data_IF_454489235817
#
_entry.id   IF_454489235817
#
_cell.length_a   1.000
_cell.length_b   1.000
_cell.length_c   1.000
_cell.angle_alpha   90.00
_cell.angle_beta   90.00
_cell.angle_gamma   90.00
#
_symmetry.space_group_name_H-M   'P 1'
#
loop_
_entity.id
_entity.type
_entity.pdbx_description
1 polymer ?
#
# COMPACT_ATOMS: atom_id res chain seq x y z
N UNK A 1 43.59 5.80 15.39
CA UNK A 1 43.47 7.25 15.58
C UNK A 1 42.26 7.60 14.92
N UNK A 2 41.04 7.05 15.15
CA UNK A 2 40.42 7.72 15.91
C UNK A 2 39.38 9.33 15.74
N UNK A 3 38.34 8.80 15.15
CA UNK A 3 37.38 9.99 15.21
C UNK A 3 36.10 9.46 15.29
N UNK A 4 35.40 10.30 16.74
CA UNK A 4 34.91 10.05 17.54
C UNK A 4 34.05 10.83 17.23
N UNK A 5 32.71 10.57 16.37
CA UNK A 5 31.85 11.21 15.89
C UNK A 5 30.54 11.65 16.99
N UNK A 6 30.46 12.47 17.25
CA UNK A 6 29.45 12.83 18.19
C UNK A 6 28.01 11.84 18.41
N UNK A 7 27.74 10.89 19.21
CA UNK A 7 26.04 10.48 19.17
C UNK A 7 25.26 12.01 19.96
N UNK A 8 24.39 12.54 19.31
CA UNK A 8 24.05 13.68 20.35
C UNK A 8 23.07 12.64 20.56
N UNK A 9 23.06 13.22 21.71
CA UNK A 9 21.95 12.73 23.06
C UNK A 9 20.78 12.69 22.74
N UNK A 10 20.04 11.82 22.46
CA UNK A 10 18.77 11.98 21.99
C UNK A 10 17.89 11.79 23.64
N UNK A 11 17.42 12.71 23.57
CA UNK A 11 16.65 13.10 24.65
C UNK A 11 15.34 12.38 24.53
N UNK A 12 15.35 11.33 25.56
CA UNK A 12 14.07 10.47 25.56
C UNK A 12 12.88 10.91 25.45
N UNK A 13 11.98 11.86 24.62
CA UNK A 13 10.74 12.43 25.11
C UNK A 13 10.41 11.60 25.55
N UNK A 14 8.93 11.88 27.35
CA UNK A 14 8.50 10.28 26.97
C UNK A 14 7.23 10.32 26.59
N UNK A 15 7.04 8.92 26.58
CA UNK A 15 5.38 8.72 25.66
C UNK A 15 4.42 9.08 25.93
N UNK A 16 3.80 10.14 25.19
CA UNK A 16 2.74 10.42 25.63
C UNK A 16 1.60 9.44 26.12
N UNK A 17 1.03 9.13 26.64
CA UNK A 17 -0.11 8.46 27.50
C UNK A 17 -0.97 8.03 26.02
N UNK A 18 -0.85 8.06 24.52
CA UNK A 18 -1.43 7.05 23.86
C UNK A 18 -2.06 9.06 23.05
N UNK A 19 -1.98 10.01 24.01
CA UNK A 19 -2.38 11.44 23.57
C UNK A 19 -1.79 12.49 23.08
N UNK A 20 -2.63 13.29 22.10
CA UNK A 20 -1.97 14.61 21.83
C UNK A 20 -1.14 15.40 23.10
N UNK A 21 -0.14 16.25 23.04
CA UNK A 21 0.40 17.60 24.11
C UNK A 21 1.31 18.47 22.63
N UNK A 22 0.50 20.06 22.77
CA UNK A 22 0.87 20.96 21.99
C UNK A 22 2.61 20.55 22.20
N UNK A 23 3.39 20.23 22.93
CA UNK A 23 4.61 20.34 22.34
C UNK A 23 4.90 18.59 21.28
N UNK A 24 4.04 17.49 21.73
CA UNK A 24 4.49 16.77 20.77
C UNK A 24 3.72 17.10 19.30
N UNK A 25 2.61 17.94 18.94
CA UNK A 25 2.00 18.47 18.04
C UNK A 25 3.33 19.32 17.38
N UNK A 26 4.00 20.49 17.96
CA UNK A 26 4.67 21.13 17.74
C UNK A 26 5.90 20.84 17.27
N UNK A 27 6.65 19.74 17.82
CA UNK A 27 7.47 19.13 17.02
C UNK A 27 7.43 18.26 16.14
N UNK A 28 6.19 17.74 15.41
CA UNK A 28 5.58 17.30 14.31
C UNK A 28 5.55 18.31 13.54
N UNK A 29 5.22 19.76 13.61
CA UNK A 29 5.45 20.74 12.79
C UNK A 29 6.34 20.92 12.36
N UNK A 30 7.22 21.13 13.28
CA UNK A 30 8.78 21.94 12.87
C UNK A 30 9.06 20.94 11.69
N UNK A 31 9.11 19.95 11.83
CA UNK A 31 9.69 18.80 10.69
C UNK A 31 9.07 19.08 9.48
N UNK A 32 8.66 19.82 8.76
CA UNK A 32 7.57 19.84 8.30
C UNK A 32 8.30 20.74 7.08
N UNK A 33 8.71 20.07 5.76
CA UNK A 33 9.27 20.92 4.47
C UNK A 33 10.96 19.98 4.83
N UNK A 34 11.04 18.97 6.01
CA UNK A 34 12.71 18.17 5.85
C UNK A 34 12.69 17.36 5.38
N UNK A 35 13.09 17.01 3.95
CA UNK A 35 13.56 15.69 3.08
C UNK A 35 14.49 15.10 3.71
N UNK A 36 13.99 13.25 4.52
CA UNK A 36 15.26 12.66 4.73
C UNK A 36 15.06 11.26 4.17
N UNK A 37 16.27 10.37 4.20
CA UNK A 37 15.87 9.04 3.62
C UNK A 37 14.71 8.14 4.53
N UNK A 38 14.15 7.81 3.77
CA UNK A 38 13.15 6.59 4.11
C UNK A 38 13.73 5.74 5.12
N UNK A 39 12.65 5.67 6.13
CA UNK A 39 12.76 4.73 7.22
C UNK A 39 13.57 2.61 6.58
N UNK A 40 14.05 2.11 7.18
CA UNK A 40 13.80 0.88 7.38
C UNK A 40 13.01 0.11 5.79
N UNK A 41 13.85 0.43 4.77
CA UNK A 41 13.38 -0.46 4.03
C UNK A 41 13.19 -1.81 3.95
N UNK A 42 12.10 -2.75 3.91
CA UNK A 42 11.99 -4.22 3.93
C UNK A 42 13.17 -4.64 2.92
N UNK A 43 12.82 -4.55 1.53
CA UNK A 43 13.68 -4.73 0.20
C UNK A 43 14.48 -3.55 0.41
N UNK A 44 15.80 -4.19 -0.23
CA UNK A 44 16.70 -2.62 -0.83
C UNK A 44 16.96 -2.59 -2.13
N UNK A 45 16.84 -4.41 -2.82
CA UNK A 45 16.80 -4.26 -4.27
C UNK A 45 16.23 -5.15 -5.18
N UNK A 46 15.06 -4.75 -5.89
CA UNK A 46 14.56 -5.74 -6.74
C UNK A 46 14.95 -6.55 -7.05
N UNK A 47 15.38 -8.09 -6.52
CA UNK A 47 15.69 -8.91 -6.76
C UNK A 47 14.65 -10.04 -7.62
N UNK A 48 15.12 -10.95 -8.18
CA UNK A 48 14.05 -12.30 -8.14
C UNK A 48 13.57 -12.61 -7.68
N UNK A 49 13.63 -12.89 -6.29
CA UNK A 49 13.28 -13.32 -4.85
C UNK A 49 11.98 -12.54 -4.71
N UNK A 50 12.83 -11.00 -4.05
CA UNK A 50 11.78 -10.21 -3.46
C UNK A 50 10.63 -9.73 -4.43
N UNK A 51 10.77 -9.32 -5.78
CA UNK A 51 9.68 -9.57 -6.89
C UNK A 51 8.91 -10.26 -6.50
N UNK A 52 9.08 -11.75 -6.40
CA UNK A 52 8.34 -12.78 -6.25
C UNK A 52 7.22 -13.04 -5.24
N UNK A 53 8.36 -12.84 -4.03
CA UNK A 53 7.66 -13.29 -2.52
C UNK A 53 6.38 -11.89 -2.26
N UNK A 54 6.97 -10.54 -3.43
CA UNK A 54 5.73 -9.18 -3.23
C UNK A 54 4.71 -9.70 -3.96
N UNK A 55 4.83 -10.26 -4.98
CA UNK A 55 3.95 -10.63 -6.15
C UNK A 55 3.14 -11.44 -5.59
N UNK A 56 3.29 -12.70 -5.23
CA UNK A 56 2.36 -13.64 -4.41
C UNK A 56 2.15 -13.34 -3.02
N UNK A 57 2.62 -11.86 -2.78
CA UNK A 57 2.04 -11.19 -1.20
C UNK A 57 0.69 -10.65 -1.73
N UNK A 58 0.67 -10.06 -2.63
CA UNK A 58 -0.71 -9.46 -2.99
C UNK A 58 -1.22 -10.35 -3.89
N UNK A 59 -0.80 -11.24 -4.23
CA UNK A 59 -1.74 -12.77 -5.50
C UNK A 59 -1.88 -11.74 -6.28
N UNK A 60 -0.78 -11.63 -7.55
CA UNK A 60 -0.58 -10.91 -8.37
C UNK A 60 0.27 -11.80 -9.13
N UNK A 61 0.20 -12.53 -9.62
CA UNK A 61 1.19 -13.22 -10.82
C UNK A 61 1.37 -13.40 -12.17
N UNK A 62 1.10 -12.17 -12.75
CA UNK A 62 1.34 -11.53 -14.30
C UNK A 62 2.81 -12.08 -13.88
N UNK A 63 2.82 -12.85 -15.36
CA UNK A 63 4.16 -13.35 -15.85
C UNK A 63 5.08 -12.11 -16.14
N UNK A 64 5.36 -11.07 -16.28
CA UNK A 64 5.97 -9.96 -16.60
C UNK A 64 6.65 -9.52 -15.01
N UNK A 65 6.40 -10.08 -14.26
CA UNK A 65 6.74 -10.17 -12.62
C UNK A 65 7.50 -11.59 -12.05
N UNK A 66 7.12 -12.54 -12.28
CA UNK A 66 7.29 -13.83 -11.87
C UNK A 66 7.70 -14.98 -12.80
N UNK A 67 8.23 -14.32 -14.56
CA UNK A 67 8.79 -14.88 -15.36
C UNK A 67 9.52 -14.70 -16.35
N UNK A 68 10.83 -14.49 -16.19
CA UNK A 68 11.96 -13.78 -16.66
C UNK A 68 11.83 -13.79 -17.97
N UNK A 69 11.92 -15.20 -18.49
CA UNK A 69 11.94 -15.63 -19.66
C UNK A 69 10.76 -14.87 -20.82
N UNK A 70 9.44 -15.25 -19.80
CA UNK A 70 8.30 -14.07 -20.65
C UNK A 70 8.92 -12.74 -21.34
N UNK A 71 9.13 -11.58 -19.98
CA UNK A 71 9.60 -10.41 -19.46
C UNK A 71 10.73 -10.45 -20.65
N UNK A 72 11.42 -11.32 -20.85
CA UNK A 72 12.30 -10.55 -21.83
C UNK A 72 12.22 -10.73 -23.46
N UNK A 73 10.47 -11.16 -23.66
CA UNK A 73 9.92 -11.94 -24.65
C UNK A 73 8.73 -10.43 -25.35
N UNK A 74 9.27 -9.82 -24.01
CA UNK A 74 8.14 -8.42 -24.24
C UNK A 74 8.79 -7.39 -24.35
N UNK A 75 7.79 -6.21 -24.65
CA UNK A 75 8.09 -4.91 -24.98
C UNK A 75 9.25 -4.39 -24.26
N UNK A 76 9.45 -4.54 -23.27
CA UNK A 76 10.09 -4.01 -21.46
C UNK A 76 11.51 -4.90 -21.79
N UNK A 77 11.70 -5.94 -22.03
CA UNK A 77 12.82 -6.88 -22.79
C UNK A 77 13.19 -7.12 -21.34
N UNK A 78 12.63 -7.32 -19.80
CA UNK A 78 13.21 -7.60 -18.45
C UNK A 78 12.42 -7.67 -18.20
N UNK A 79 12.37 -8.52 -16.77
CA UNK A 79 11.97 -8.54 -15.66
C UNK A 79 11.65 -7.60 -15.07
N UNK A 80 10.17 -7.31 -14.52
CA UNK A 80 9.95 -5.89 -14.06
C UNK A 80 9.49 -6.08 -12.75
N UNK A 81 9.49 -5.17 -12.08
CA UNK A 81 8.85 -5.17 -10.61
C UNK A 81 7.49 -5.02 -10.22
N UNK A 82 6.38 -5.16 -10.37
CA UNK A 82 4.33 -4.72 -9.56
C UNK A 82 4.83 -3.28 -9.63
N UNK A 83 4.69 -2.47 -10.01
CA UNK A 83 4.13 -0.74 -9.82
C UNK A 83 4.54 -0.41 -8.11
N UNK A 84 3.34 -1.49 -7.37
CA UNK A 84 3.47 -1.00 -5.79
C UNK A 84 4.64 -1.50 -5.12
N UNK A 85 5.48 -2.44 -5.74
CA UNK A 85 6.42 -2.97 -5.07
C UNK A 85 7.41 -2.14 -4.21
N UNK A 86 7.12 -0.98 -4.81
CA UNK A 86 7.71 0.08 -4.19
C UNK A 86 7.91 0.28 -2.53
N UNK A 87 6.23 0.04 -2.12
CA UNK A 87 5.81 -0.19 -0.50
C UNK A 87 7.10 -1.13 0.08
N UNK A 88 7.54 -2.17 -0.53
CA UNK A 88 8.70 -2.70 0.15
C UNK A 88 9.77 -1.85 0.39
N UNK A 89 10.05 -0.90 -0.33
CA UNK A 89 11.13 -0.10 -0.18
C UNK A 89 11.69 1.01 0.20
N UNK A 90 10.37 0.67 1.72
CA UNK A 90 10.68 2.18 2.84
C UNK A 90 9.24 2.05 3.64
N UNK A 91 9.18 2.33 4.52
CA UNK A 91 8.30 2.92 5.79
C UNK A 91 7.38 3.53 4.37
N UNK A 92 6.43 3.63 4.66
CA UNK A 92 5.13 4.98 3.46
C UNK A 92 4.95 6.03 4.35
N UNK A 93 5.30 5.87 6.04
CA UNK A 93 4.61 7.71 6.72
C UNK A 93 5.95 7.38 7.63
N UNK A 94 6.67 8.94 8.06
CA UNK A 94 7.33 9.08 8.76
C UNK A 94 7.18 8.92 10.45
N UNK A 95 8.52 8.72 10.95
CA UNK A 95 7.73 8.44 12.86
C UNK A 95 7.42 10.27 13.02
N UNK A 96 7.44 10.11 14.63
CA UNK A 96 6.69 10.95 14.62
C UNK A 96 5.60 11.01 15.81
N UNK A 97 4.75 11.74 16.54
CA UNK A 97 3.42 11.59 17.30
C UNK A 97 3.71 10.01 18.63
N UNK A 98 4.69 9.93 18.74
CA UNK A 98 5.07 8.76 19.73
C UNK A 98 3.81 8.39 20.42
N UNK A 99 3.04 7.29 20.73
CA UNK A 99 2.27 6.59 21.02
C UNK A 99 0.77 6.79 20.49
N UNK A 100 0.88 8.29 19.73
CA UNK A 100 -0.67 8.18 19.03
C UNK A 100 -0.71 6.77 17.84
N UNK A 101 -1.95 6.54 17.83
CA UNK A 101 -2.17 5.59 16.48
C UNK A 101 -2.33 6.10 15.34
N UNK A 102 -1.81 5.37 14.48
CA UNK A 102 -1.68 5.90 13.30
C UNK A 102 -2.53 4.41 12.57
N UNK A 103 -3.78 4.82 11.27
CA UNK A 103 -4.52 4.30 10.28
C UNK A 103 -4.17 4.90 8.70
N UNK A 104 -3.65 4.13 8.30
CA UNK A 104 -3.25 4.32 7.10
C UNK A 104 -4.67 4.64 6.11
N UNK A 105 -4.65 6.01 5.67
CA UNK A 105 -5.51 6.75 5.20
C UNK A 105 -5.97 6.68 3.80
N UNK A 106 -4.38 6.47 2.85
CA UNK A 106 -4.46 6.17 1.89
C UNK A 106 -3.12 6.61 1.01
N UNK A 107 -2.94 6.71 -0.41
CA UNK A 107 -2.00 6.91 -0.84
C UNK A 107 -2.27 7.91 -2.43
N UNK A 108 -1.66 8.44 -3.06
CA UNK A 108 -1.16 8.50 -4.67
C UNK A 108 0.23 8.14 -4.91
N UNK A 109 0.17 7.59 -6.01
CA UNK A 109 1.51 7.15 -6.63
C UNK A 109 1.06 8.12 -7.76
N UNK A 110 2.36 8.95 -8.63
CA UNK A 110 2.64 8.54 -10.20
C UNK A 110 3.98 8.00 -10.16
N UNK A 111 3.61 7.12 -11.25
CA UNK A 111 4.77 6.06 -11.99
C UNK A 111 5.53 6.82 -12.91
N UNK A 112 6.69 6.73 -13.09
CA UNK A 112 7.69 7.36 -14.06
C UNK A 112 8.28 6.41 -14.84
N UNK A 113 8.95 5.70 -14.13
CA UNK A 113 9.65 4.36 -14.92
C UNK A 113 9.12 3.20 -14.33
N UNK A 114 9.51 2.15 -15.20
CA UNK A 114 9.46 0.85 -14.19
C UNK A 114 10.71 0.59 -13.02
N UNK A 115 10.41 -0.40 -12.17
CA UNK A 115 11.49 -0.99 -11.68
C UNK A 115 11.53 -2.28 -12.17
N UNK A 116 12.95 -2.58 -12.62
CA UNK A 116 13.02 -3.74 -13.01
C UNK A 116 14.03 -4.65 -12.23
N UNK A 117 13.90 -5.87 -12.72
CA UNK A 117 15.14 -6.76 -11.71
C UNK A 117 16.59 -6.41 -11.58
N UNK A 118 17.48 -6.37 -10.51
CA UNK A 118 18.03 -6.11 -10.38
C UNK A 118 18.55 -4.41 -9.97
N UNK A 119 17.36 -3.43 -9.70
CA UNK A 119 17.67 -2.40 -9.69
C UNK A 119 17.52 -2.05 -7.96
N UNK A 120 18.45 -1.53 -7.62
CA UNK A 120 18.44 -0.70 -6.17
C UNK A 120 17.82 0.52 -6.07
N UNK A 121 16.98 0.60 -5.61
CA UNK A 121 15.75 1.89 -5.04
C UNK A 121 16.01 2.29 -4.10
N UNK A 122 16.10 3.35 -3.67
CA UNK A 122 16.35 4.60 -2.51
C UNK A 122 15.09 5.15 -2.62
N UNK A 123 14.38 5.52 -1.19
CA UNK A 123 13.33 6.41 -1.01
C UNK A 123 13.78 7.71 0.15
N UNK A 124 13.17 8.94 -0.20
CA UNK A 124 13.32 10.15 0.29
C UNK A 124 11.77 10.04 0.99
N UNK A 125 11.24 10.77 2.31
CA UNK A 125 10.49 11.02 2.31
C UNK A 125 10.40 12.56 3.32
N UNK A 126 9.37 13.25 3.13
CA UNK A 126 9.56 14.91 3.69
C UNK A 126 7.52 14.91 3.95
N UNK A 127 7.80 15.43 5.33
CA UNK A 127 6.47 15.82 5.70
C UNK A 127 5.93 16.72 5.03
N UNK A 128 4.81 16.98 4.87
CA UNK A 128 4.24 17.56 3.81
C UNK A 128 3.23 18.40 4.67
N UNK A 129 2.08 18.41 5.84
CA UNK A 129 1.45 18.79 6.54
C UNK A 129 1.09 18.02 7.43
N UNK A 130 0.36 18.16 8.70
CA UNK A 130 -0.56 17.85 10.04
C UNK A 130 -1.54 18.44 10.32
N UNK A 131 -2.36 18.09 9.17
CA UNK A 131 -4.15 18.66 9.19
C UNK A 131 -4.85 18.40 10.23
N UNK A 132 -5.11 19.26 11.09
CA UNK A 132 -6.29 19.30 12.02
C UNK A 132 -7.76 18.50 11.15
N UNK A 133 -8.04 17.79 11.83
CA UNK A 133 -9.70 17.30 11.78
C UNK A 133 -10.45 16.99 12.49
N UNK A 134 -11.72 16.83 12.58
CA UNK A 134 -12.61 16.20 13.30
C UNK A 134 -13.14 15.12 12.72
N UNK A 135 -13.88 13.76 13.61
CA UNK A 135 -14.32 12.78 13.15
C UNK A 135 -14.49 12.06 14.19
N UNK A 136 -15.39 10.87 14.21
CA UNK A 136 -16.04 9.87 15.07
C UNK A 136 -15.00 9.17 15.67
N UNK A 137 -13.41 9.13 15.52
CA UNK A 137 -12.54 8.33 16.25
C UNK A 137 -11.96 8.55 17.78
N UNK A 138 -11.79 10.30 17.37
CA UNK A 138 -11.12 10.62 18.67
C UNK A 138 -11.58 12.11 18.32
N UNK A 139 -11.67 13.18 19.63
CA UNK A 139 -11.95 14.32 19.26
C UNK A 139 -10.89 14.83 19.20
N UNK A 140 -9.70 14.67 19.36
CA UNK A 140 -8.71 15.23 18.35
C UNK A 140 -7.99 14.65 17.24
N UNK A 141 -7.88 14.44 16.37
CA UNK A 141 -7.28 13.94 14.76
C UNK A 141 -6.11 14.99 14.19
N UNK A 142 -5.48 14.22 13.56
CA UNK A 142 -4.83 15.23 12.02
C UNK A 142 -4.55 13.78 11.44
N UNK A 143 -4.30 14.27 9.67
CA UNK A 143 -3.91 13.82 8.94
C UNK A 143 -2.31 14.46 8.14
N UNK A 144 -1.67 13.47 8.37
CA UNK A 144 -0.55 13.57 8.20
C UNK A 144 -0.23 13.29 7.24
N UNK A 145 0.16 14.16 6.08
CA UNK A 145 0.93 14.48 4.69
C UNK A 145 2.01 13.91 4.68
N UNK A 146 2.42 12.98 3.69
CA UNK A 146 4.03 12.85 3.68
C UNK A 146 4.42 12.88 1.97
N UNK A 147 5.35 12.98 1.51
CA UNK A 147 5.41 12.84 0.07
C UNK A 147 6.77 12.37 0.46
N UNK A 148 6.62 10.83 -0.45
CA UNK A 148 8.09 10.25 -1.01
C UNK A 148 8.53 10.44 -2.26
N UNK A 149 9.73 10.50 -2.97
CA UNK A 149 10.56 10.14 -4.30
C UNK A 149 11.01 8.92 -4.07
N UNK A 150 10.90 7.79 -4.61
CA UNK A 150 11.82 6.93 -5.33
C UNK A 150 12.92 6.97 -6.53
N UNK A 151 14.12 6.33 -5.93
CA UNK A 151 14.99 7.41 -7.21
C UNK A 151 15.65 5.86 -7.05
N UNK A 152 16.38 5.35 -8.92
CA UNK A 152 16.88 3.93 -8.61
C UNK A 152 18.50 4.56 -8.62
N UNK A 153 19.48 3.57 -8.39
CA UNK A 153 21.33 3.36 -8.28
C UNK A 153 21.85 4.26 -9.39
N UNK A 154 20.92 4.69 -10.57
CA UNK A 154 21.20 5.32 -11.63
C UNK A 154 20.93 6.99 -11.07
N UNK A 155 19.96 7.49 -9.91
CA UNK A 155 19.95 8.74 -10.20
C UNK A 155 18.48 9.14 -10.90
N UNK A 156 17.71 7.86 -11.41
CA UNK A 156 16.24 8.02 -11.97
C UNK A 156 15.61 7.87 -11.05
N UNK A 157 14.33 8.98 -11.09
CA UNK A 157 13.19 9.06 -10.29
C UNK A 157 12.39 8.01 -10.80
N UNK A 158 11.56 6.97 -10.63
CA UNK A 158 11.25 6.00 -10.71
C UNK A 158 9.37 5.99 -10.41
N UNK A 159 9.26 6.72 -9.20
CA UNK A 159 8.07 7.52 -8.91
C UNK A 159 8.01 8.30 -7.81
N UNK A 160 7.04 9.09 -7.52
CA UNK A 160 6.69 10.03 -6.66
C UNK A 160 5.42 9.78 -5.99
N UNK A 161 5.46 9.51 -4.59
CA UNK A 161 3.85 9.35 -3.76
C UNK A 161 3.63 10.32 -2.95
N UNK A 162 2.39 10.52 -2.70
CA UNK A 162 1.76 11.39 -1.35
C UNK A 162 1.28 10.48 -0.69
N UNK A 163 1.70 10.29 0.63
CA UNK A 163 0.44 9.07 1.65
C UNK A 163 0.36 9.89 2.63
N UNK A 164 -1.03 9.42 3.04
CA UNK A 164 -1.41 10.02 4.37
C UNK A 164 -1.86 9.15 5.44
N UNK A 165 -1.66 9.25 6.48
CA UNK A 165 -2.20 8.42 7.41
C UNK A 165 -3.15 9.28 8.98
N UNK A 166 -4.02 9.08 9.21
CA UNK A 166 -4.96 9.37 10.31
C UNK A 166 -4.15 9.00 11.05
N UNK A 167 -4.30 10.21 12.05
CA UNK A 167 -3.17 10.26 14.06
C UNK A 167 -4.43 10.08 14.68
N UNK A 168 -5.10 9.52 15.61
CA UNK A 168 -5.71 9.79 16.75
C UNK A 168 -5.31 8.93 17.65
N UNK A 169 -6.08 9.51 19.36
CA UNK A 169 -5.32 8.79 20.59
C UNK A 169 -5.96 7.36 20.38
N UNK A 170 -5.14 6.94 20.87
CA UNK A 170 -5.80 5.06 21.13
C UNK A 170 -6.92 4.84 22.29
N UNK A 171 -6.64 5.23 23.14
CA UNK A 171 -7.93 5.09 24.35
C UNK A 171 -9.26 5.31 24.24
N UNK A 172 -9.15 6.65 23.34
CA UNK A 172 -10.37 7.57 23.33
C UNK A 172 -11.06 6.86 21.58
N UNK A 173 -10.13 6.08 20.61
CA UNK A 173 -10.87 5.42 19.66
C UNK A 173 -11.13 4.04 19.64
N UNK A 174 -10.25 3.33 20.61
CA UNK A 174 -11.26 1.62 21.25
C UNK A 174 -12.79 2.01 21.59
N UNK A 175 -12.87 2.95 23.01
CA UNK A 175 -13.62 3.24 23.56
C UNK A 175 -15.01 3.48 22.66
N UNK A 176 -14.70 4.55 21.45
CA UNK A 176 -15.94 5.26 20.63
C UNK A 176 -16.09 3.83 19.49
N UNK A 177 -15.28 3.43 19.07
CA UNK A 177 -15.52 1.87 17.83
C UNK A 177 -15.72 0.64 18.65
N UNK A 178 -15.97 0.58 19.88
CA UNK A 178 -16.79 -0.47 20.69
C UNK A 178 -17.78 -0.59 21.17
N UNK A 179 -18.29 1.14 20.90
CA UNK A 179 -19.30 1.66 21.67
C UNK A 179 -20.56 0.93 20.40
N UNK A 180 -22.10 0.79 21.44
CA UNK A 180 -23.51 0.74 20.39
C UNK A 180 -23.52 1.37 18.90
N UNK A 181 -22.94 2.32 19.02
CA UNK A 181 -22.38 3.21 17.63
C UNK A 181 -21.82 3.26 16.69
N UNK A 182 -20.52 2.64 17.51
CA UNK A 182 -19.49 2.17 16.86
C UNK A 182 -19.74 1.98 15.50
N UNK A 183 -18.68 2.08 14.41
CA UNK A 183 -18.82 2.16 13.02
C UNK A 183 -19.06 0.51 12.61
N UNK A 184 -18.45 -0.16 13.50
CA UNK A 184 -18.39 -1.43 12.83
C UNK A 184 -19.36 -2.39 14.49
N UNK A 185 -20.10 -1.86 14.95
CA UNK A 185 -21.40 -2.31 15.80
C UNK A 185 -22.42 -2.75 15.21
N UNK A 186 -22.48 -4.41 15.59
CA UNK A 186 -23.15 -5.28 15.04
C UNK A 186 -22.50 -5.75 13.83
N UNK A 187 -21.28 -5.72 13.40
CA UNK A 187 -20.56 -6.24 12.01
C UNK A 187 -20.04 -7.90 12.58
N UNK A 188 -21.35 -8.41 12.23
CA UNK A 188 -20.76 -9.98 12.01
C UNK A 188 -19.52 -10.95 11.10
N UNK A 189 -18.51 -11.31 11.76
CA UNK A 189 -17.57 -12.30 10.67
C UNK A 189 -18.75 -12.98 10.02
N UNK A 190 -17.81 -12.98 8.66
CA UNK A 190 -18.38 -13.92 7.54
C UNK A 190 -18.09 -15.05 7.86
N UNK A 191 -19.41 -16.22 6.86
CA UNK A 191 -19.15 -17.34 7.15
C UNK A 191 -19.85 -18.26 5.68
N UNK A 192 -18.73 -18.71 5.73
CA UNK A 192 -19.04 -19.35 3.65
C UNK A 192 -19.72 -20.74 3.71
N UNK A 193 -20.93 -20.70 3.16
CA UNK A 193 -21.01 -22.11 2.48
C UNK A 193 -20.05 -22.82 1.61
N UNK A 194 -19.93 -24.18 1.68
CA UNK A 194 -19.19 -24.58 0.27
C UNK A 194 -19.37 -23.90 -1.15
N UNK A 195 -20.87 -24.26 -1.18
CA UNK A 195 -21.15 -23.38 -3.07
C UNK A 195 -20.83 -22.14 -2.82
N UNK A 196 -21.01 -21.26 -1.79
CA UNK A 196 -20.23 -19.65 -1.75
C UNK A 196 -18.81 -19.59 -2.15
N UNK A 197 -17.89 -20.62 -1.55
CA UNK A 197 -16.40 -20.78 -2.06
C UNK A 197 -16.01 -20.92 -3.18
N UNK A 198 -17.03 -21.98 -3.40
CA UNK A 198 -16.94 -22.57 -5.22
C UNK A 198 -17.19 -21.39 -5.90
N UNK A 199 -17.97 -20.45 -5.59
CA UNK A 199 -18.51 -19.42 -6.64
C UNK A 199 -17.12 -18.33 -6.58
N UNK A 200 -16.47 -18.11 -5.34
CA UNK A 200 -15.16 -17.25 -5.89
C UNK A 200 -14.21 -18.16 -6.38
N UNK A 201 -13.84 -19.04 -6.32
CA UNK A 201 -13.01 -20.31 -7.02
C UNK A 201 -12.93 -19.96 -8.24
N UNK A 202 -14.96 -20.01 -8.68
CA UNK A 202 -14.84 -19.76 -10.12
C UNK A 202 -14.34 -18.34 -10.57
N UNK A 203 -14.54 -16.91 -9.90
CA UNK A 203 -14.46 -15.46 -10.02
C UNK A 203 -12.66 -15.76 -10.18
N UNK A 204 -11.81 -16.72 -8.96
CA UNK A 204 -10.11 -16.50 -9.44
C UNK A 204 -10.19 -17.52 -10.76
N UNK A 205 -10.41 -18.63 -10.98
CA UNK A 205 -10.66 -19.59 -11.89
C UNK A 205 -10.95 -18.73 -13.25
N UNK A 206 -11.32 -17.57 -13.67
CA UNK A 206 -11.57 -16.44 -14.81
C UNK A 206 -10.63 -15.78 -15.30
N UNK A 207 -9.93 -14.93 -13.43
CA UNK A 207 -8.80 -14.04 -13.58
C UNK A 207 -7.68 -14.37 -14.33
N UNK A 208 -7.46 -13.50 -15.21
CA UNK A 208 -6.35 -13.39 -16.31
C UNK A 208 -5.45 -12.73 -16.91
N UNK A 209 -4.45 -11.77 -16.72
CA UNK A 209 -3.87 -11.17 -17.46
C UNK A 209 -3.91 -11.03 -18.54
N UNK A 210 -4.24 -9.94 -19.02
CA UNK A 210 -4.45 -10.02 -20.76
C UNK A 210 -3.02 -10.43 -21.75
N UNK A 211 -1.72 -10.17 -21.09
CA UNK A 211 -0.79 -10.42 -21.70
C UNK A 211 -0.32 -9.70 -22.52
N UNK A 212 0.72 -10.39 -23.67
CA UNK A 212 1.33 -9.54 -24.64
C UNK A 212 -0.10 -9.19 -25.79
N UNK A 213 -1.36 -9.29 -25.63
CA UNK A 213 -2.60 -8.98 -26.41
C UNK A 213 -2.58 -7.32 -26.70
N UNK A 214 -2.35 -6.68 -27.35
CA UNK A 214 -2.78 -4.92 -26.92
C UNK A 214 -3.94 -4.45 -26.72
N UNK A 215 -3.76 -4.13 -25.84
CA UNK A 215 -5.25 -3.16 -25.38
C UNK A 215 -5.24 -1.51 -26.10
N UNK A 216 -6.04 -1.51 -27.62
CA UNK A 216 -5.38 -0.25 -27.59
C UNK A 216 -6.77 0.91 -27.76
N UNK A 217 -6.21 1.75 -27.16
CA UNK A 217 -7.05 3.15 -26.62
C UNK A 217 -8.04 3.50 -27.41
N UNK A 218 -7.78 3.19 -29.04
CA UNK A 218 -8.86 3.23 -29.68
C UNK A 218 -10.64 2.37 -29.30
N UNK A 219 -9.87 1.20 -28.84
CA UNK A 219 -11.55 -0.08 -28.76
C UNK A 219 -12.05 0.63 -27.17
N UNK A 220 -11.58 1.91 -26.43
CA UNK A 220 -12.30 1.83 -25.26
C UNK A 220 -13.11 3.00 -25.36
N UNK A 221 -14.58 3.04 -24.41
CA UNK A 221 -14.94 4.07 -24.54
C UNK A 221 -15.15 4.51 -22.80
N UNK A 222 -15.56 6.20 -22.74
CA UNK A 222 -16.07 6.32 -21.17
C UNK A 222 -17.18 5.71 -20.98
N UNK A 223 -17.25 4.73 -20.04
CA UNK A 223 -18.11 4.27 -19.37
C UNK A 223 -18.03 2.87 -19.27
N UNK A 224 -16.91 2.21 -20.01
CA UNK A 224 -16.51 1.05 -19.88
C UNK A 224 -16.11 0.68 -18.72
N UNK A 225 -16.26 -0.59 -18.41
CA UNK A 225 -15.96 -1.15 -17.13
C UNK A 225 -14.57 -2.35 -17.13
N UNK A 226 -13.49 -2.04 -16.49
CA UNK A 226 -12.29 -2.97 -15.76
C UNK A 226 -13.26 -4.38 -15.18
N UNK A 227 -12.50 -5.22 -15.79
CA UNK A 227 -13.20 -6.52 -15.52
C UNK A 227 -12.24 -6.38 -14.04
N UNK A 228 -13.45 -7.37 -13.27
CA UNK A 228 -13.00 -7.12 -11.78
C UNK A 228 -12.02 -8.18 -11.41
N UNK A 229 -11.01 -8.32 -10.06
CA UNK A 229 -10.16 -9.26 -9.87
C UNK A 229 -10.67 -9.54 -8.42
N UNK A 230 -10.78 -10.51 -7.98
CA UNK A 230 -11.42 -10.90 -6.57
C UNK A 230 -10.24 -11.22 -5.60
N UNK A 231 -10.13 -10.17 -4.51
CA UNK A 231 -9.37 -10.70 -3.21
C UNK A 231 -9.75 -11.33 -2.18
N UNK A 232 -10.05 -12.72 -1.65
CA UNK A 232 -10.26 -13.37 -0.21
C UNK A 232 -11.11 -14.31 -0.30
N UNK A 233 -11.90 -15.15 0.34
CA UNK A 233 -11.73 -14.69 1.64
C UNK A 233 -10.67 -14.26 2.20
N UNK A 234 -10.73 -13.00 2.95
CA UNK A 234 -8.82 -13.25 3.57
C UNK A 234 -8.74 -13.99 4.70
N UNK A 235 -7.68 -14.25 4.43
CA UNK A 235 -7.07 -15.57 5.73
C UNK A 235 -6.08 -14.72 6.22
N UNK A 236 -5.45 -15.37 7.36
CA UNK A 236 -4.63 -14.85 8.00
C UNK A 236 -3.05 -14.67 7.60
N UNK A 237 -3.14 -16.16 6.87
CA UNK A 237 -2.29 -16.45 5.70
C UNK A 237 -2.12 -15.58 4.81
N UNK A 238 -2.63 -14.96 4.29
CA UNK A 238 -3.27 -14.03 3.11
C UNK A 238 -2.17 -12.71 3.79
N UNK A 239 -2.54 -12.30 4.40
CA UNK A 239 -1.84 -11.11 5.56
C UNK A 239 -0.24 -11.39 5.80
N UNK A 240 -0.24 -12.71 6.61
CA UNK A 240 1.62 -13.32 6.49
C UNK A 240 2.20 -13.32 5.19
N UNK A 241 1.68 -13.95 4.06
CA UNK A 241 1.94 -13.87 2.70
C UNK A 241 2.75 -12.19 2.18
N UNK A 242 1.60 -11.51 2.49
CA UNK A 242 2.18 -9.99 2.44
C UNK A 242 3.12 -9.71 2.98
N UNK A 243 3.24 -9.67 4.32
CA UNK A 243 4.38 -9.50 5.08
C UNK A 243 5.24 -9.82 4.88
N UNK A 244 5.64 -11.48 4.02
CA UNK A 244 6.69 -11.26 3.93
C UNK A 244 6.98 -11.48 2.12
N UNK A 245 6.51 -10.04 1.24
CA UNK A 245 6.74 -9.67 0.23
C UNK A 245 7.22 -8.35 0.61
N UNK A 246 6.81 -7.74 1.70
CA UNK A 246 6.78 -6.40 1.15
C UNK A 246 6.38 -5.44 2.41
N UNK A 247 5.59 -6.02 3.60
CA UNK A 247 5.65 -5.09 4.72
C UNK A 247 6.20 -5.66 6.00
N UNK A 248 5.92 -5.14 7.58
CA UNK A 248 6.04 -5.59 8.25
C UNK A 248 7.16 -4.79 8.52
N UNK A 249 7.44 -3.77 9.34
CA UNK A 249 8.71 -3.02 9.49
C UNK A 249 8.59 -2.98 10.90
N UNK A 250 7.83 -3.32 11.73
CA UNK A 250 8.10 -3.66 12.93
C UNK A 250 7.84 -4.88 13.72
N UNK A 251 7.80 -6.41 12.69
CA UNK A 251 8.25 -7.86 12.93
C UNK A 251 9.76 -7.79 13.12
N UNK A 252 9.57 -8.43 14.13
CA UNK A 252 11.19 -8.96 14.54
C UNK A 252 11.09 -10.43 16.00
N UNK A 253 12.05 -10.76 15.48
CA UNK A 253 11.85 -12.04 16.53
C UNK A 253 12.75 -12.28 17.48
N UNK A 254 12.37 -12.65 18.69
CA UNK A 254 13.35 -12.90 20.03
C UNK A 254 14.34 -11.94 20.65
N UNK A 255 15.46 -12.19 20.18
CA UNK A 255 16.64 -10.81 21.01
C UNK A 255 16.23 -9.62 20.24
N UNK A 256 16.16 -9.49 18.55
CA UNK A 256 16.01 -8.31 18.04
C UNK A 256 14.66 -7.59 18.67
N UNK A 257 13.82 -8.15 18.75
CA UNK A 257 12.46 -7.65 19.47
C UNK A 257 12.84 -7.02 20.82
N UNK A 258 13.74 -7.79 21.35
CA UNK A 258 13.57 -7.56 22.78
C UNK A 258 14.48 -5.97 22.78
N UNK A 259 15.16 -5.80 22.02
CA UNK A 259 16.47 -4.86 21.94
C UNK A 259 15.36 -3.73 20.81
N UNK A 260 14.93 -3.79 20.42
CA UNK A 260 14.19 -3.11 19.77
C UNK A 260 12.81 -1.99 20.24
N UNK A 261 12.39 -3.12 21.55
CA UNK A 261 11.24 -2.70 22.59
C UNK A 261 12.26 -1.89 23.41
N UNK A 262 13.07 -1.94 23.94
CA UNK A 262 14.13 -1.30 25.01
C UNK A 262 14.49 0.14 24.24
N UNK A 263 14.63 0.46 22.77
CA UNK A 263 14.56 1.90 22.30
C UNK A 263 13.51 2.23 21.78
N UNK A 264 12.33 2.13 21.73
CA UNK A 264 11.02 2.19 21.16
C UNK A 264 9.74 1.80 21.50
N UNK A 265 9.92 2.15 23.16
CA UNK A 265 8.92 1.43 24.10
C UNK A 265 7.25 1.74 23.40
N UNK A 266 7.36 2.69 23.17
CA UNK A 266 5.73 3.36 22.45
C UNK A 266 5.52 2.91 21.14
N UNK A 267 5.96 2.08 20.59
CA UNK A 267 5.62 1.27 19.62
C UNK A 267 4.55 -0.29 20.19
N UNK A 268 5.11 -0.36 21.28
CA UNK A 268 4.37 -1.84 22.01
C UNK A 268 3.30 -1.54 23.05
N UNK A 269 2.13 -2.72 22.42
CA UNK A 269 0.85 -2.37 23.61
C UNK A 269 0.70 -4.13 23.68
N UNK A 270 0.41 -3.89 25.35
CA UNK A 270 0.48 -5.28 25.86
C UNK A 270 -0.93 -5.90 25.47
N UNK A 271 -0.57 -7.58 24.80
CA UNK A 271 -1.98 -8.02 24.35
C UNK A 271 -2.72 -8.52 25.56
N UNK A 272 -3.99 -9.64 25.43
CA UNK A 272 -4.43 -9.86 26.45
C UNK A 272 -3.93 -10.93 27.49
N UNK A 273 -2.82 -11.57 26.94
CA UNK A 273 -1.56 -12.45 28.26
C UNK A 273 -0.46 -11.87 28.44
N UNK A 274 -0.75 -10.70 28.79
CA UNK A 274 0.33 -9.98 29.03
C UNK A 274 1.46 -9.52 28.48
N UNK A 275 1.72 -10.17 27.56
CA UNK A 275 2.74 -9.60 26.70
C UNK A 275 2.70 -8.94 25.66
N UNK A 276 4.07 -7.70 26.07
CA UNK A 276 4.06 -6.62 25.25
C UNK A 276 4.70 -6.82 23.56
N UNK A 277 3.65 -6.26 22.79
CA UNK A 277 3.34 -7.17 21.38
C UNK A 277 3.57 -5.03 20.58
N UNK A 278 4.03 -5.12 19.44
CA UNK A 278 4.05 -4.20 18.38
C UNK A 278 2.88 -3.98 17.88
N UNK A 279 2.53 -2.24 18.55
CA UNK A 279 1.14 -2.30 17.88
C UNK A 279 0.65 -2.88 16.02
N UNK A 280 1.06 -3.15 15.87
CA UNK A 280 1.08 -3.81 14.16
C UNK A 280 0.60 -4.64 14.27
N UNK A 281 0.38 -5.57 15.30
CA UNK A 281 -0.04 -6.76 15.31
C UNK A 281 -1.86 -6.90 15.49
N UNK A 282 -2.21 -5.63 15.63
CA UNK A 282 -3.64 -5.85 15.20
C UNK A 282 -3.81 -6.71 14.00
N UNK A 283 -3.04 -6.46 12.97
CA UNK A 283 -3.12 -7.24 11.64
C UNK A 283 -2.61 -8.67 12.17
N UNK A 284 -2.75 -9.45 12.95
CA UNK A 284 -2.81 -10.96 12.90
C UNK A 284 -3.04 -11.65 14.47
N UNK A 285 -3.02 -9.93 15.38
CA UNK A 285 -3.73 -11.08 16.80
C UNK A 285 -5.03 -10.09 17.17
N UNK A 286 -6.32 -10.88 17.47
CA UNK A 286 -7.69 -10.43 17.51
C UNK A 286 -7.71 -9.88 18.72
N UNK A 287 -6.67 -10.06 19.87
CA UNK A 287 -7.36 -9.02 21.15
C UNK A 287 -6.88 -7.77 20.59
N UNK A 288 -6.07 -7.50 19.85
CA UNK A 288 -5.61 -6.21 19.63
C UNK A 288 -6.11 -5.39 18.75
N UNK A 289 -6.54 -6.17 17.55
CA UNK A 289 -7.88 -5.73 16.83
C UNK A 289 -8.86 -4.92 17.73
N UNK A 290 -9.47 -6.18 18.12
CA UNK A 290 -10.75 -5.17 19.13
C UNK A 290 -10.16 -4.21 20.08
N UNK A 291 -9.03 -4.01 20.60
CA UNK A 291 -9.00 -3.18 21.39
C UNK A 291 -8.51 -1.58 20.46
N UNK A 292 -8.59 -1.57 19.32
CA UNK A 292 -8.73 -0.54 18.75
C UNK A 292 -10.11 -0.13 17.95
N UNK A 293 -10.62 -1.38 18.38
CA UNK A 293 -12.62 -1.23 17.78
C UNK A 293 -12.75 -1.72 16.38
N UNK A 294 -11.57 -2.65 15.59
CA UNK A 294 -12.34 -3.17 14.96
C UNK A 294 -12.66 -4.62 15.03
N UNK A 295 -13.93 -5.06 14.11
CA UNK A 295 -14.23 -6.68 14.45
C UNK A 295 -13.57 -7.91 14.63
N UNK A 296 -12.48 -7.63 14.30
CA UNK A 296 -11.08 -8.81 13.85
C UNK A 296 -10.18 -8.37 13.12
N UNK A 297 -8.75 -9.16 13.09
CA UNK A 297 -7.74 -9.23 12.80
C UNK A 297 -7.91 -8.26 10.94
N UNK A 298 -7.44 -7.68 10.55
CA UNK A 298 -7.96 -7.34 9.61
C UNK A 298 -6.56 -6.59 8.76
N UNK A 299 -6.96 -6.66 7.08
CA UNK A 299 -5.79 -6.44 5.73
C UNK A 299 -5.12 -5.25 6.45
N UNK A 300 -3.45 -5.40 5.85
CA UNK A 300 -2.71 -3.97 5.77
C UNK A 300 -3.16 -3.24 4.48
N UNK A 301 -3.02 -1.48 5.03
CA UNK A 301 -4.13 -0.48 4.09
C UNK A 301 -3.24 -0.10 2.69
N UNK A 302 -2.01 -0.96 2.83
CA UNK A 302 -0.82 -0.95 1.63
C UNK A 302 -1.59 -2.09 0.88
N UNK A 303 -2.15 -3.62 0.84
CA UNK A 303 -3.28 -3.74 0.05
C UNK A 303 -3.99 -3.65 -0.90
N UNK A 304 -4.93 -3.01 -0.82
CA UNK A 304 -5.60 -2.54 -1.42
C UNK A 304 -5.24 -1.80 -2.52
N UNK A 305 -5.04 -0.64 -2.10
CA UNK A 305 -4.00 -0.13 -3.56
C UNK A 305 -3.09 -0.70 -4.20
N UNK A 306 -2.34 -2.15 -4.01
CA UNK A 306 -1.77 -3.18 -4.66
C UNK A 306 -2.91 -3.47 -5.63
N UNK A 307 -4.32 -4.22 -4.80
CA UNK A 307 -4.75 -4.94 -5.72
C UNK A 307 -5.82 -3.92 -6.95
N UNK A 308 -6.12 -3.12 -6.27
CA UNK A 308 -6.56 -1.91 -7.30
C UNK A 308 -5.54 -2.05 -8.62
N UNK A 309 -4.53 -1.84 -7.98
CA UNK A 309 -3.49 -1.87 -9.15
C UNK A 309 -3.04 -2.77 -10.51
N UNK A 310 -3.50 -3.88 -9.33
CA UNK A 310 -3.26 -5.35 -10.22
C UNK A 310 -4.60 -5.44 -11.11
N UNK A 311 -5.62 -4.93 -10.16
CA UNK A 311 -6.66 -5.06 -11.64
C UNK A 311 -5.90 -4.18 -13.11
N UNK A 312 -5.80 -3.10 -12.60
CA UNK A 312 -5.43 -2.52 -13.50
C UNK A 312 -4.38 -2.92 -15.06
N UNK A 313 -3.15 -3.29 -14.35
CA UNK A 313 -1.85 -3.88 -14.94
C UNK A 313 -2.55 -5.05 -15.72
N UNK A 314 -3.61 -6.56 -14.57
CA UNK A 314 -4.02 -7.70 -15.47
C UNK A 314 -5.14 -6.77 -17.10
N UNK A 315 -5.75 -6.07 -16.90
CA UNK A 315 -6.27 -5.29 -18.00
C UNK A 315 -5.69 -4.63 -19.14
N UNK A 316 -4.89 -3.52 -18.89
CA UNK A 316 -4.19 -2.99 -20.11
C UNK A 316 -3.35 -3.76 -20.53
N UNK A 317 -2.27 -5.05 -19.97
CA UNK A 317 -1.43 -6.03 -20.33
C UNK A 317 -0.07 -5.41 -21.00
N UNK A 318 0.53 -5.84 -21.61
CA UNK A 318 2.02 -5.68 -21.03
C UNK A 318 2.47 -4.49 -22.13
N UNK A 319 1.30 -3.86 -22.85
CA UNK A 319 1.70 -2.24 -23.45
C UNK A 319 1.14 -1.71 -23.41
N UNK A 320 0.52 -1.47 -22.01
CA UNK A 320 -0.36 -0.68 -21.04
C UNK A 320 0.85 0.06 -20.07
N UNK A 321 0.40 0.67 -19.93
CA UNK A 321 1.29 1.90 -18.34
C UNK A 321 0.29 2.50 -17.12
N UNK A 322 0.25 2.10 -15.99
CA UNK A 322 -0.46 2.70 -15.11
C UNK A 322 0.42 4.08 -14.71
N UNK A 323 -0.19 5.19 -14.94
CA UNK A 323 0.94 6.87 -14.88
C UNK A 323 0.31 7.24 -13.44
N UNK A 324 -0.46 7.10 -13.19
CA UNK A 324 -1.23 7.56 -11.98
C UNK A 324 -2.45 6.51 -11.13
N UNK A 325 -1.91 6.48 -9.53
CA UNK A 325 -3.35 5.96 -9.00
C UNK A 325 -3.30 6.65 -7.54
N UNK A 326 -4.48 6.60 -7.54
CA UNK A 326 -4.61 6.91 -6.01
C UNK A 326 -6.05 6.18 -5.30
N UNK A 327 -5.68 5.80 -4.03
CA UNK A 327 -6.56 5.07 -3.59
C UNK A 327 -6.39 6.23 -2.06
N UNK A 328 -8.04 6.07 -1.29
CA UNK A 328 -8.27 6.41 -0.32
C UNK A 328 -9.35 5.49 0.44
N UNK A 329 -8.76 4.91 1.75
CA UNK A 329 -9.39 4.06 2.44
C UNK A 329 -10.47 4.64 3.11
N UNK A 330 -11.76 3.87 3.67
CA UNK A 330 -12.79 4.15 3.78
C UNK A 330 -12.97 3.36 5.31
N UNK A 331 -12.91 1.98 4.56
CA UNK A 331 -13.11 0.97 6.05
C UNK A 331 -12.39 -0.05 6.27
N UNK A 332 -11.92 -1.30 6.99
CA UNK A 332 -11.37 -2.42 7.23
C UNK A 332 -12.02 -3.36 6.59
N UNK A 333 -10.95 -4.52 5.65
CA UNK A 333 -11.02 -5.60 5.16
C UNK A 333 -11.00 -6.77 6.57
N UNK A 334 -12.01 -7.30 7.05
CA UNK A 334 -11.53 -8.29 8.47
C UNK A 334 -11.62 -9.87 7.61
N UNK A 335 -10.56 -10.63 8.60
CA UNK A 335 -10.41 -11.61 8.28
C UNK A 335 -11.77 -12.24 8.36
N UNK A 336 -11.64 -13.00 6.89
CA UNK A 336 -13.02 -13.37 6.12
C UNK A 336 -14.06 -13.09 5.09
N UNK A 337 -13.58 -11.61 4.69
CA UNK A 337 -14.10 -10.86 3.99
C UNK A 337 -13.37 -11.20 2.72
N UNK A 338 -14.36 -11.32 1.65
CA UNK A 338 -14.24 -11.27 0.14
C UNK A 338 -14.53 -9.95 -0.52
N UNK A 339 -13.21 -9.61 -1.23
CA UNK A 339 -12.96 -7.85 -1.89
C UNK A 339 -13.36 -7.87 -3.47
N UNK A 340 -14.00 -7.04 -3.60
CA UNK A 340 -13.55 -7.75 -5.29
C UNK A 340 -13.61 -5.87 -5.76
N UNK A 341 -12.30 -5.72 -6.48
CA UNK A 341 -11.65 -4.69 -7.38
C UNK A 341 -12.52 -4.38 -8.30
N UNK A 342 -13.01 -3.17 -8.67
CA UNK A 342 -13.39 -2.89 -9.55
C UNK A 342 -12.43 -1.45 -9.66
N UNK A 343 -12.96 -0.83 -11.74
CA UNK A 343 -13.41 0.51 -12.09
C UNK A 343 -13.81 0.64 -13.78
N UNK A 344 -14.01 1.89 -13.50
CA UNK A 344 -14.93 2.26 -14.63
C UNK A 344 -13.87 3.46 -15.63
N UNK A 345 -13.79 3.15 -16.76
CA UNK A 345 -13.69 4.60 -17.43
C UNK A 345 -14.27 6.00 -17.26
N UNK A 346 -13.61 7.09 -16.98
CA UNK A 346 -14.16 8.04 -16.79
C UNK A 346 -13.49 9.44 -17.83
N UNK A 347 -12.78 9.48 -18.38
CA UNK A 347 -12.61 10.23 -19.31
C UNK A 347 -11.37 9.46 -20.46
N UNK A 348 -11.69 9.75 -21.43
CA UNK A 348 -10.50 9.45 -22.32
C UNK A 348 -10.10 10.51 -23.36
N UNK A 349 -9.07 10.18 -24.08
CA UNK A 349 -8.46 11.89 -24.28
C UNK A 349 -6.52 11.61 -24.40
N UNK A 350 -6.13 12.47 -25.28
CA UNK A 350 -4.61 12.37 -26.05
C UNK A 350 -4.14 13.95 -25.23
N UNK A 351 -2.89 13.46 -24.63
CA UNK A 351 -2.17 15.00 -23.86
C UNK A 351 -0.70 14.48 -23.75
N UNK A 352 -0.08 15.64 -24.73
CA UNK A 352 1.50 15.41 -24.87
C UNK A 352 2.08 14.37 -26.07
N UNK A 353 0.85 14.23 -26.66
CA UNK A 353 0.95 12.76 -27.36
C UNK A 353 0.81 10.99 -27.02
N UNK A 354 0.78 11.60 -25.70
CA UNK A 354 -0.05 10.04 -24.96
C UNK A 354 -1.45 10.02 -25.10
N UNK A 355 -1.87 8.63 -25.79
CA UNK A 355 -3.00 8.43 -25.54
C UNK A 355 -3.47 7.57 -23.73
N UNK A 356 -4.43 8.53 -23.32
CA UNK A 356 -4.68 8.72 -21.54
C UNK A 356 -6.48 8.24 -21.32
N UNK A 357 -6.55 7.49 -21.04
CA UNK A 357 -7.71 7.25 -19.81
C UNK A 357 -7.61 7.75 -18.29
N UNK A 358 -8.28 8.35 -17.90
CA UNK A 358 -8.59 8.33 -16.30
C UNK A 358 -9.89 7.31 -15.87
N UNK A 359 -9.80 7.01 -14.99
CA UNK A 359 -10.91 5.90 -14.45
C UNK A 359 -11.04 6.30 -12.98
N UNK A 360 -12.39 5.95 -12.26
CA UNK A 360 -12.50 5.70 -11.02
C UNK A 360 -12.53 4.37 -10.70
N UNK A 361 -11.71 4.04 -9.34
CA UNK A 361 -11.78 2.44 -8.83
C UNK A 361 -12.33 2.59 -7.48
N UNK A 362 -12.59 0.94 -7.04
CA UNK A 362 -12.71 0.63 -6.01
C UNK A 362 -13.09 -0.55 -5.58
N UNK A 363 -12.86 -0.98 -4.58
CA UNK A 363 -12.70 -2.54 -3.44
C UNK A 363 -13.74 -1.93 -2.74
N UNK A 364 -14.84 -3.06 -3.11
CA UNK A 364 -16.01 -3.53 -2.49
C UNK A 364 -15.99 -4.95 -1.79
N UNK A 365 -15.98 -4.81 -0.70
CA UNK A 365 -16.69 -5.99 0.03
C UNK A 365 -17.77 -7.10 -0.46
N UNK A 366 -18.10 -8.47 0.07
CA UNK A 366 -19.32 -9.26 0.07
C UNK A 366 -20.61 -8.86 0.72
N UNK A 367 -20.36 -7.54 2.16
CA UNK A 367 -21.66 -6.90 2.18
C UNK A 367 -22.18 -5.39 1.62
N UNK A 368 -21.38 -5.08 0.66
CA UNK A 368 -21.55 -3.89 -0.57
C UNK A 368 -20.98 -2.93 0.04
N UNK A 369 -20.00 -2.97 1.20
CA UNK A 369 -19.18 -1.88 1.43
C UNK A 369 -18.16 -1.74 0.65
N UNK A 370 -17.96 -0.25 0.27
CA UNK A 370 -16.61 0.38 -0.52
C UNK A 370 -15.46 0.73 1.01
N UNK A 371 -14.82 -0.11 0.76
CA UNK A 371 -13.67 -0.10 1.42
C UNK A 371 -11.98 0.31 1.08
N UNK A 372 -12.25 0.51 -0.29
CA UNK A 372 -11.72 1.74 -0.75
C UNK A 372 -11.92 2.35 -1.77
N UNK A 373 -11.61 3.65 -2.68
CA UNK A 373 -12.00 4.37 -3.86
C UNK A 373 -10.62 4.59 -3.88
N UNK A 374 -11.03 5.20 -4.96
CA UNK A 374 -9.60 5.48 -6.02
C UNK A 374 -9.98 5.83 -7.18
N UNK A 375 -8.72 6.82 -8.34
CA UNK A 375 -8.54 7.38 -9.59
C UNK A 375 -7.15 6.64 -9.82
N UNK A 376 -7.55 6.47 -11.27
CA UNK A 376 -5.96 6.08 -11.81
C UNK A 376 -6.04 6.64 -12.87
N UNK A 377 -4.70 6.96 -13.54
CA UNK A 377 -4.51 7.23 -14.89
C UNK A 377 -3.41 6.27 -15.94
N UNK A 378 -4.55 5.33 -16.97
CA UNK A 378 -3.62 4.64 -17.93
C UNK A 378 -3.15 5.16 -19.32
N UNK A 379 -2.25 4.81 -19.58
CA UNK A 379 -1.63 5.14 -21.05
C UNK A 379 -1.72 3.58 -21.93
N UNK A 380 -2.02 4.09 -22.76
CA UNK A 380 -2.60 2.69 -24.04
C UNK A 380 -2.11 2.99 -25.26
N UNK A 381 -1.71 2.33 -26.20
CA UNK A 381 -1.40 2.36 -27.21
C UNK A 381 -2.92 2.53 -28.24
N UNK A 382 -2.40 3.23 -29.55
CA UNK A 382 -3.45 3.83 -29.97
C UNK A 382 -2.62 3.04 -31.63
N UNK A 383 -3.53 2.77 -32.43
CA UNK A 383 -3.46 1.90 -33.80
C UNK A 383 -2.56 2.81 -34.60
N UNK A 384 -3.19 3.83 -34.70
CA UNK A 384 -2.12 5.06 -35.55
C UNK A 384 -1.33 5.49 -34.57
N UNK A 385 -0.17 5.70 -34.94
CA UNK A 385 1.31 6.39 -34.41
C UNK A 385 2.05 6.01 -33.51
N UNK A 386 1.32 4.79 -33.07
CA UNK A 386 2.22 4.03 -31.75
C UNK A 386 2.69 2.18 -32.39
N UNK A 387 3.69 2.22 -32.05
CA UNK A 387 4.07 0.67 -32.24
C UNK A 387 4.00 -0.38 -30.95
N UNK A 388 3.49 -0.70 -31.16
CA UNK A 388 3.09 -2.30 -29.95
C UNK A 388 4.40 -2.69 -29.92
N UNK A 389 4.98 -2.93 -30.65
CA UNK A 389 6.33 -3.79 -30.82
C UNK A 389 7.44 -2.68 -30.02
N UNK A 390 7.37 -1.23 -30.17
CA UNK A 390 8.63 -0.62 -29.44
C UNK A 390 8.61 -0.93 -27.87
N UNK A 391 9.80 -0.60 -27.57
CA UNK A 391 10.21 -0.50 -26.61
C UNK A 391 9.29 0.71 -26.21
N UNK A 392 8.99 1.06 -24.50
CA UNK A 392 8.15 2.31 -24.41
C UNK A 392 9.44 3.23 -23.73
N UNK A 393 8.94 4.76 -24.40
CA UNK A 393 9.97 5.40 -23.78
C UNK A 393 10.25 5.83 -22.21
N UNK A 394 9.51 5.02 -21.10
CA UNK A 394 9.68 5.10 -20.04
C UNK A 394 10.86 3.83 -19.62
N UNK A 395 11.16 3.31 -20.39
CA UNK A 395 12.33 2.18 -20.31
C UNK A 395 13.77 3.22 -20.41
N UNK A 396 14.42 3.02 -19.11
CA UNK A 396 15.72 3.35 -19.00
C UNK A 396 16.83 2.90 -19.68
N UNK A 397 17.88 3.48 -20.24
CA UNK A 397 19.06 2.55 -20.62
C UNK A 397 20.31 2.67 -18.71
N UNK A 398 20.20 1.43 -18.83
CA UNK A 398 21.64 0.83 -18.35
C UNK A 398 23.06 1.33 -17.80
N UNK A 399 23.32 1.18 -19.46
CA UNK A 399 24.77 1.19 -19.84
C UNK A 399 25.63 2.54 -18.75
#
# INVERSE_FOLDING_TARGET
>A
MGDSEGTAERTKQPASGGRFSDELVADMRSRIGRKRPAHRPWNRAASFDTIHHFAEGIGDMNPLWVDPAYAEGTVWGRQMAPPTFLYSLGVMFGGGLRGVHALYGGNSFTFHHPVYEGDQVSATIELVDLVPMKGRLSPTMFKQVERMEYTNQLGVVVAEAEVWVIRFERDVAGASRAGADGRYSGRKLMRYTPDGIKGIDEEYAREAPRGGVPLYWDDINVGDYVPQVVKGPLRLTDIIAYMMGGAGPYVRGHRVNWAFRQEHPAVYITNAQGIPEVAEAVHWEQSLAEAVGTPGVYDYGTERPSWLIHMLTNWIGDHGWVEFSRAELRAVNVVGDTTRCGGRVTRKYVEDGKHLLDLETWAQNQIGEVTAKGEARVRLPAREGDDPGAAPELAYDRR
#
